data_IF_124604411984
#
_entry.id   IF_124604411984
#
_cell.length_a   1.000
_cell.length_b   1.000
_cell.length_c   1.000
_cell.angle_alpha   90.00
_cell.angle_beta   90.00
_cell.angle_gamma   90.00
#
_symmetry.space_group_name_H-M   'P 1'
#
loop_
_entity.id
_entity.type
_entity.pdbx_description
1 polymer ?
#
# COMPACT_ATOMS: atom_id res chain seq x y z
N UNK A 1 2.21 -5.98 -22.87
CA UNK A 1 2.48 -4.90 -21.82
C UNK A 1 0.70 -4.51 -21.48
N UNK A 2 0.77 -4.37 -20.18
CA UNK A 2 -0.93 -3.66 -19.61
C UNK A 2 -0.43 -2.44 -18.84
N UNK A 3 -0.97 -1.52 -18.96
CA UNK A 3 -1.13 -0.18 -18.31
C UNK A 3 -2.64 0.28 -18.06
N UNK A 4 -2.79 0.35 -16.71
CA UNK A 4 -3.70 1.06 -16.15
C UNK A 4 -4.07 2.41 -14.97
N UNK A 5 -4.82 3.59 -15.20
CA UNK A 5 -4.32 4.56 -14.36
C UNK A 5 -6.29 4.73 -13.68
N UNK A 6 -6.23 5.66 -13.12
CA UNK A 6 -7.48 6.36 -12.66
C UNK A 6 -7.19 8.09 -13.09
N UNK A 7 -8.52 8.75 -13.36
CA UNK A 7 -7.91 10.55 -13.40
C UNK A 7 -8.41 10.92 -11.55
N UNK A 8 -8.61 9.82 -10.58
CA UNK A 8 -8.93 9.85 -9.16
C UNK A 8 -8.31 10.88 -8.80
N UNK A 9 -8.69 11.48 -7.43
CA UNK A 9 -7.87 13.00 -7.00
C UNK A 9 -8.34 12.96 -5.44
N UNK A 10 -7.49 12.97 -4.24
CA UNK A 10 -7.99 12.82 -2.94
C UNK A 10 -8.13 14.84 -2.73
N UNK A 11 -9.26 14.73 -3.84
CA UNK A 11 -9.55 16.50 -3.53
C UNK A 11 -11.63 16.28 -3.94
N UNK A 12 -12.13 16.81 -3.12
CA UNK A 12 -13.57 16.65 -3.13
C UNK A 12 -13.91 18.14 -4.13
N UNK A 13 -13.17 19.47 -3.74
CA UNK A 13 -13.61 20.44 -4.78
C UNK A 13 -13.26 20.45 -5.93
N UNK A 14 -12.42 18.93 -6.42
CA UNK A 14 -12.18 19.13 -8.01
C UNK A 14 -13.69 17.53 -8.40
N UNK A 15 -14.24 17.30 -7.22
CA UNK A 15 -15.04 16.10 -7.66
C UNK A 15 -14.51 14.86 -7.31
N UNK A 16 -13.06 14.90 -7.01
CA UNK A 16 -12.31 13.58 -6.51
C UNK A 16 -11.53 13.22 -8.17
N UNK A 17 -11.50 14.10 -9.17
CA UNK A 17 -11.10 13.93 -10.71
C UNK A 17 -9.69 15.02 -10.77
N UNK A 18 -8.56 13.77 -11.55
CA UNK A 18 -8.12 15.20 -12.37
C UNK A 18 -8.11 15.55 -13.24
N UNK A 19 -7.93 16.69 -13.66
CA UNK A 19 -7.94 17.24 -15.11
C UNK A 19 -6.78 16.79 -15.96
N UNK A 20 -6.85 15.78 -16.26
CA UNK A 20 -5.79 14.94 -16.93
C UNK A 20 -6.02 13.80 -18.56
N UNK A 21 -5.82 13.68 -19.77
CA UNK A 21 -5.78 12.79 -20.31
C UNK A 21 -5.48 11.27 -20.67
N UNK A 22 -5.81 10.74 -19.24
CA UNK A 22 -5.63 9.00 -19.08
C UNK A 22 -5.56 8.49 -20.08
N UNK A 23 -5.89 8.44 -20.83
CA UNK A 23 -6.04 7.68 -22.53
C UNK A 23 -4.50 7.87 -22.93
N UNK A 24 -4.21 9.22 -23.11
CA UNK A 24 -2.80 9.10 -23.78
C UNK A 24 -1.55 9.08 -22.77
N UNK A 25 -1.69 9.05 -21.34
CA UNK A 25 -1.07 8.53 -20.50
C UNK A 25 -0.74 7.61 -20.54
N UNK A 26 -1.44 6.53 -20.31
CA UNK A 26 -2.26 4.92 -20.96
C UNK A 26 -0.69 4.62 -22.14
N UNK A 27 -1.17 5.06 -23.19
CA UNK A 27 -0.56 5.10 -23.97
C UNK A 27 0.97 5.29 -24.13
N UNK A 28 1.18 6.11 -23.41
CA UNK A 28 2.58 6.33 -22.97
C UNK A 28 3.25 5.70 -23.10
N UNK A 29 2.56 5.33 -21.23
CA UNK A 29 3.07 4.03 -20.65
C UNK A 29 3.82 2.63 -21.42
N UNK A 30 2.77 2.20 -22.31
CA UNK A 30 2.80 1.37 -22.99
C UNK A 30 4.11 1.47 -24.30
N UNK A 31 3.66 2.70 -24.40
CA UNK A 31 5.09 2.59 -26.28
C UNK A 31 5.97 2.52 -25.07
N UNK A 32 6.30 3.59 -23.98
CA UNK A 32 7.90 3.45 -23.29
C UNK A 32 8.42 2.23 -22.95
N UNK A 33 7.26 1.22 -22.19
CA UNK A 33 7.61 0.18 -21.92
C UNK A 33 7.99 -1.01 -22.90
N UNK A 34 7.68 -0.97 -24.50
CA UNK A 34 7.45 -1.25 -25.19
C UNK A 34 9.53 -1.06 -26.08
N UNK A 35 9.68 -0.25 -25.91
CA UNK A 35 10.74 0.72 -26.08
C UNK A 35 12.00 0.47 -25.31
N UNK A 36 11.97 0.16 -24.00
CA UNK A 36 12.60 -0.82 -23.09
C UNK A 36 12.71 -2.12 -23.58
N UNK A 37 11.93 -3.00 -23.55
CA UNK A 37 11.84 -4.23 -23.46
C UNK A 37 11.56 -5.03 -22.33
N UNK A 38 10.77 -6.10 -22.89
CA UNK A 38 11.05 -7.35 -21.05
C UNK A 38 11.82 -7.19 -20.46
N UNK A 39 13.51 -7.81 -21.22
CA UNK A 39 15.07 -7.96 -20.82
C UNK A 39 15.16 -7.08 -19.45
N UNK A 40 15.03 -5.39 -19.77
CA UNK A 40 15.26 -4.15 -19.61
C UNK A 40 14.50 -4.32 -18.19
N UNK A 41 13.23 -4.37 -18.74
CA UNK A 41 12.13 -4.16 -17.54
C UNK A 41 12.10 -4.83 -16.36
N UNK A 42 12.36 -5.95 -17.15
CA UNK A 42 12.27 -7.62 -15.58
C UNK A 42 14.12 -7.08 -14.92
N UNK A 43 14.94 -6.48 -15.22
CA UNK A 43 16.38 -6.28 -14.60
C UNK A 43 15.62 -5.33 -13.63
N UNK A 44 15.21 -4.22 -14.09
CA UNK A 44 15.15 -2.71 -13.46
C UNK A 44 14.54 -3.04 -12.12
N UNK A 45 13.07 -4.03 -12.20
CA UNK A 45 12.39 -5.02 -11.33
C UNK A 45 13.07 -5.32 -10.18
N UNK A 46 14.21 -6.33 -10.62
CA UNK A 46 14.66 -7.03 -9.86
C UNK A 46 15.23 -6.00 -9.30
N UNK A 47 16.45 -5.47 -9.53
CA UNK A 47 16.79 -4.33 -8.55
C UNK A 47 15.99 -3.73 -7.54
N UNK A 48 15.60 -3.09 -8.43
CA UNK A 48 14.22 -2.09 -7.14
C UNK A 48 14.14 -3.13 -6.54
N UNK A 49 13.05 -4.14 -6.08
CA UNK A 49 12.83 -5.19 -5.47
C UNK A 49 13.71 -5.65 -4.27
N UNK A 50 14.51 -5.78 -5.08
CA UNK A 50 15.52 -6.76 -4.14
C UNK A 50 16.66 -5.23 -3.41
N UNK A 51 16.63 -4.27 -3.75
CA UNK A 51 16.99 -3.39 -2.73
C UNK A 51 16.30 -3.55 -1.49
N UNK A 52 14.79 -3.39 -1.36
CA UNK A 52 14.20 -3.09 -0.39
C UNK A 52 14.09 -4.61 0.53
N UNK A 53 13.91 -5.66 -0.18
CA UNK A 53 13.58 -7.12 0.44
C UNK A 53 14.81 -7.66 0.94
N UNK A 54 16.23 -7.28 0.63
CA UNK A 54 17.09 -7.82 1.01
C UNK A 54 17.81 -7.61 2.40
N UNK A 55 17.21 -6.35 2.31
CA UNK A 55 17.72 -5.61 3.69
C UNK A 55 17.45 -6.45 4.95
N UNK A 56 16.33 -7.01 5.38
CA UNK A 56 16.26 -8.44 6.46
C UNK A 56 15.80 -9.30 6.04
N UNK A 57 16.47 -10.47 6.48
CA UNK A 57 16.70 -12.18 6.44
C UNK A 57 15.90 -12.40 8.02
N UNK A 58 14.76 -13.13 8.01
CA UNK A 58 14.28 -14.13 9.49
C UNK A 58 15.31 -15.69 8.86
N UNK A 59 15.84 -15.87 9.61
CA UNK A 59 16.15 -17.42 9.58
C UNK A 59 15.84 -18.00 11.60
N UNK A 60 15.33 -19.29 11.07
CA UNK A 60 14.86 -19.66 11.95
C UNK A 60 15.41 -21.12 12.21
N UNK A 61 16.62 -21.68 11.27
CA UNK A 61 17.02 -22.90 11.47
C UNK A 61 16.42 -23.66 10.39
N UNK A 62 15.48 -23.30 9.28
CA UNK A 62 14.82 -23.99 8.76
C UNK A 62 15.63 -25.16 7.91
N UNK A 63 15.44 -26.42 7.66
CA UNK A 63 15.60 -26.92 6.74
C UNK A 63 14.60 -26.81 5.52
N UNK A 64 15.57 -27.24 4.47
CA UNK A 64 15.09 -27.08 3.49
C UNK A 64 14.17 -28.11 2.79
N UNK A 65 12.94 -27.31 2.83
CA UNK A 65 11.69 -28.39 2.41
C UNK A 65 11.40 -27.85 0.98
N UNK A 66 10.76 -28.76 -0.09
CA UNK A 66 10.48 -29.21 -1.05
C UNK A 66 8.80 -29.01 -1.65
N UNK A 67 8.33 -29.17 -0.42
CA UNK A 67 6.75 -29.38 -0.59
C UNK A 67 6.41 -27.84 -0.75
N UNK A 68 4.79 -28.03 -1.09
CA UNK A 68 4.24 -26.83 -2.01
C UNK A 68 3.72 -26.00 -0.81
N UNK A 69 3.78 -24.81 -0.76
CA UNK A 69 3.20 -24.34 0.57
C UNK A 69 1.50 -24.57 1.15
N UNK A 70 0.71 -24.84 0.03
CA UNK A 70 -0.58 -25.83 0.81
C UNK A 70 -0.16 -27.09 1.47
N UNK A 71 0.69 -27.42 0.98
CA UNK A 71 1.40 -28.87 2.08
C UNK A 71 1.72 -28.75 3.31
N UNK A 72 2.73 -27.67 3.36
CA UNK A 72 3.38 -26.51 4.12
C UNK A 72 2.21 -26.64 5.29
N UNK A 73 1.24 -26.04 4.98
CA UNK A 73 0.06 -25.36 5.50
C UNK A 73 -1.20 -26.11 6.17
N UNK A 74 -1.42 -27.54 5.25
CA UNK A 74 -2.16 -28.62 6.12
C UNK A 74 -1.09 -29.37 6.77
N UNK A 75 -0.13 -29.47 7.02
CA UNK A 75 0.57 -30.13 7.82
C UNK A 75 1.65 -29.32 8.96
N UNK A 76 1.27 -28.27 8.99
CA UNK A 76 1.77 -26.91 9.89
C UNK A 76 1.71 -28.27 11.39
N UNK A 77 2.93 -27.65 12.00
CA UNK A 77 2.76 -27.82 13.12
C UNK A 77 3.92 -26.99 14.13
N UNK A 78 3.24 -26.27 15.23
CA UNK A 78 4.67 -25.03 15.83
C UNK A 78 6.08 -25.66 16.12
N UNK A 79 6.39 -26.62 16.46
CA UNK A 79 7.40 -27.07 16.54
C UNK A 79 8.55 -27.67 15.38
N UNK A 80 7.60 -27.74 14.50
CA UNK A 80 8.34 -28.18 12.34
C UNK A 80 8.01 -27.02 12.24
N UNK A 81 7.09 -26.31 12.23
CA UNK A 81 6.75 -24.84 11.01
C UNK A 81 7.72 -23.56 10.56
N UNK A 82 9.03 -24.20 11.17
CA UNK A 82 9.69 -22.78 10.78
C UNK A 82 10.02 -22.69 9.29
N UNK A 83 9.93 -23.50 8.34
CA UNK A 83 10.18 -23.13 6.86
C UNK A 83 8.56 -22.20 6.41
N UNK A 84 7.50 -22.45 7.26
CA UNK A 84 6.27 -21.89 6.94
C UNK A 84 6.11 -20.29 7.54
N UNK A 85 6.52 -20.24 8.52
CA UNK A 85 7.01 -19.38 9.55
C UNK A 85 8.09 -17.75 8.68
N UNK A 86 8.91 -18.49 8.46
CA UNK A 86 9.74 -17.94 7.92
C UNK A 86 9.55 -17.20 6.01
N UNK A 87 8.38 -18.13 5.56
CA UNK A 87 7.53 -18.06 4.46
C UNK A 87 7.16 -16.74 4.65
N UNK A 88 6.33 -17.08 5.77
CA UNK A 88 5.23 -15.85 6.10
C UNK A 88 5.76 -14.57 6.65
N UNK A 89 6.68 -14.02 7.06
CA UNK A 89 7.63 -13.72 7.62
C UNK A 89 7.73 -12.54 6.32
N UNK A 90 8.59 -13.42 5.44
CA UNK A 90 9.14 -12.45 3.93
C UNK A 90 7.52 -12.27 3.13
N UNK A 91 7.20 -13.41 3.02
CA UNK A 91 5.81 -13.03 2.35
C UNK A 91 4.87 -11.47 2.58
N UNK A 92 4.70 -11.18 4.22
CA UNK A 92 4.21 -10.42 4.61
C UNK A 92 4.96 -8.69 4.09
N UNK A 93 6.62 -8.61 3.99
CA UNK A 93 7.52 -7.87 3.52
C UNK A 93 7.57 -8.01 2.15
N UNK A 94 7.04 -9.02 1.28
CA UNK A 94 6.89 -8.95 -0.10
C UNK A 94 5.33 -8.11 -0.22
N UNK A 95 4.06 -8.41 0.17
CA UNK A 95 3.12 -7.53 0.63
C UNK A 95 3.40 -6.19 -0.01
N UNK A 96 3.73 -5.85 1.13
CA UNK A 96 4.27 -4.21 1.94
C UNK A 96 4.49 -3.71 0.68
N UNK A 97 6.06 -3.96 0.23
CA UNK A 97 6.98 -3.95 -0.74
C UNK A 97 6.09 -3.59 -2.28
N UNK A 98 5.02 -4.46 -2.27
CA UNK A 98 4.22 -4.70 -3.88
C UNK A 98 2.96 -3.91 -3.76
N UNK A 99 2.82 -3.21 -2.79
CA UNK A 99 1.20 -2.17 -2.53
C UNK A 99 1.71 -1.07 -2.34
N UNK A 100 2.27 -0.65 -1.39
CA UNK A 100 2.70 0.76 -0.81
C UNK A 100 4.40 0.87 -1.37
N UNK A 101 4.56 2.19 -2.11
CA UNK A 101 5.95 2.87 -2.41
C UNK A 101 5.74 4.41 -2.73
N UNK A 102 6.86 4.53 -1.91
CA UNK A 102 7.40 6.33 -2.14
C UNK A 102 7.14 6.55 -3.82
N UNK A 103 6.27 6.88 -4.31
CA UNK A 103 6.54 7.63 -6.08
C UNK A 103 4.63 8.98 -5.40
N UNK A 104 5.19 9.80 -6.45
CA UNK A 104 3.61 10.67 -6.65
C UNK A 104 2.73 10.72 -7.23
N UNK A 105 1.31 10.64 -6.33
CA UNK A 105 -0.07 10.38 -6.16
C UNK A 105 0.25 8.86 -5.63
N UNK A 106 0.93 8.60 -4.77
CA UNK A 106 1.25 6.97 -4.18
C UNK A 106 0.06 7.21 -3.57
N UNK A 107 -1.17 6.10 -3.51
CA UNK A 107 -2.13 5.99 -2.26
C UNK A 107 -1.51 4.82 -1.20
N UNK A 108 -2.23 4.72 -0.24
CA UNK A 108 -1.47 3.52 0.75
C UNK A 108 -2.34 2.85 0.65
N UNK A 109 -1.68 1.46 0.61
CA UNK A 109 -2.34 -0.48 0.93
C UNK A 109 -3.86 0.21 1.31
N UNK A 110 -4.95 -0.84 0.81
CA UNK A 110 -6.18 -0.48 1.20
C UNK A 110 -6.22 -1.97 2.37
N UNK A 111 -7.61 -1.76 2.24
CA UNK A 111 -8.23 -3.31 3.25
C UNK A 111 -7.03 -4.67 2.68
N UNK A 112 -7.69 -4.02 1.46
CA UNK A 112 -6.91 -6.02 0.42
C UNK A 112 -5.52 -5.51 -0.32
N UNK A 113 -4.84 -4.75 0.33
CA UNK A 113 -3.39 -4.16 -0.53
C UNK A 113 -3.88 -3.57 -1.44
N UNK A 114 -3.22 -3.67 -2.76
CA UNK A 114 -3.96 -3.11 -4.04
C UNK A 114 -4.67 -4.57 -4.66
N UNK A 115 -4.95 -5.53 -4.14
CA UNK A 115 -5.77 -6.60 -4.64
C UNK A 115 -6.73 -7.57 -4.88
N UNK A 116 -7.45 -7.15 -5.53
CA UNK A 116 -9.32 -6.91 -5.50
C UNK A 116 -9.63 -7.96 -7.03
N UNK A 117 -10.05 -9.44 -6.29
CA UNK A 117 -11.12 -10.57 -7.39
C UNK A 117 -12.30 -10.24 -7.59
N UNK A 118 -13.13 -9.01 -7.42
CA UNK A 118 -14.36 -8.60 -7.14
C UNK A 118 -14.56 -7.37 -7.17
N UNK A 119 -15.94 -7.47 -7.98
CA UNK A 119 -16.50 -5.57 -8.30
C UNK A 119 -16.99 -5.41 -6.65
N UNK A 120 -17.61 -6.60 -6.04
CA UNK A 120 -17.97 -5.86 -4.98
C UNK A 120 -16.95 -6.17 -3.64
N UNK A 121 -16.02 -5.93 -3.04
CA UNK A 121 -15.28 -6.34 -2.06
C UNK A 121 -15.66 -6.16 -0.74
N UNK A 122 -15.76 -6.73 0.08
CA UNK A 122 -15.94 -6.69 1.68
C UNK A 122 -15.63 -5.19 2.39
N UNK A 123 -16.21 -4.62 2.62
CA UNK A 123 -15.92 -3.23 3.18
C UNK A 123 -15.64 -1.96 2.26
N UNK A 124 -15.79 -1.95 0.99
CA UNK A 124 -15.53 -1.82 -0.38
C UNK A 124 -14.26 -1.14 -0.54
N UNK A 125 -13.12 -2.23 -0.14
CA UNK A 125 -11.99 -2.16 0.43
C UNK A 125 -11.00 -0.74 0.39
N UNK A 126 -12.16 -0.05 1.36
CA UNK A 126 -11.49 1.61 1.58
C UNK A 126 -10.28 1.39 2.63
N UNK A 127 -10.24 2.70 3.48
CA UNK A 127 -9.48 2.72 4.13
C UNK A 127 -10.09 2.93 5.78
N UNK A 128 -10.14 1.59 6.72
CA UNK A 128 -9.94 1.58 7.79
C UNK A 128 -9.41 2.14 8.60
N UNK A 129 -9.52 3.46 9.46
CA UNK A 129 -8.44 4.14 10.35
C UNK A 129 -8.80 3.87 11.35
N UNK A 130 -10.02 2.71 11.91
CA UNK A 130 -9.82 2.44 13.65
C UNK A 130 -8.41 1.37 13.82
N UNK A 131 -8.31 0.97 13.19
CA UNK A 131 -7.07 -0.16 13.29
C UNK A 131 -6.40 -0.99 12.16
N UNK A 132 -7.13 -0.94 11.16
CA UNK A 132 -6.60 -2.02 10.09
C UNK A 132 -5.58 -1.41 9.01
N UNK A 133 -5.78 0.24 8.79
CA UNK A 133 -4.97 0.57 7.97
C UNK A 133 -3.34 0.68 8.78
N UNK A 134 -3.30 1.14 10.48
CA UNK A 134 -2.19 1.11 10.86
C UNK A 134 -1.86 -0.53 10.90
N UNK A 135 -2.45 -1.68 10.88
CA UNK A 135 -1.97 -3.21 10.77
C UNK A 135 -1.20 -3.16 9.63
N UNK A 136 -1.72 -2.62 8.37
CA UNK A 136 -0.83 -3.02 7.08
C UNK A 136 0.48 -2.17 7.24
N UNK A 137 0.89 -1.37 7.89
CA UNK A 137 2.10 -0.76 8.12
C UNK A 137 2.71 -1.06 9.02
N UNK A 138 2.41 -1.18 10.18
CA UNK A 138 3.19 -2.22 11.74
C UNK A 138 4.58 -2.68 11.32
N UNK A 139 4.83 -3.37 10.00
CA UNK A 139 6.01 -4.25 9.31
C UNK A 139 6.95 -3.15 9.13
N UNK A 140 6.67 -1.81 8.63
CA UNK A 140 7.33 -1.36 7.94
C UNK A 140 8.18 -0.39 8.48
N UNK A 141 8.19 -0.29 10.33
CA UNK A 141 9.49 0.00 10.68
C UNK A 141 10.34 -0.75 11.11
N UNK A 142 9.60 -2.02 11.52
CA UNK A 142 10.45 -2.78 12.37
C UNK A 142 10.99 -4.31 11.60
N UNK A 143 10.49 -3.81 9.96
CA UNK A 143 10.90 -4.46 8.61
C UNK A 143 11.85 -4.09 7.95
N UNK A 144 12.74 -2.97 8.42
CA UNK A 144 13.66 -2.03 7.60
C UNK A 144 12.82 -1.49 6.65
N UNK A 145 11.80 -1.15 5.95
CA UNK A 145 10.76 -0.94 5.18
C UNK A 145 10.01 0.32 5.08
N UNK A 146 10.74 1.72 5.63
CA UNK A 146 10.38 2.46 6.16
C UNK A 146 9.88 3.52 5.25
N UNK A 147 10.23 3.16 4.05
CA UNK A 147 10.10 4.57 2.22
C UNK A 147 8.72 3.59 2.26
N UNK A 148 7.69 2.82 2.36
CA UNK A 148 6.69 1.92 2.30
C UNK A 148 5.72 2.32 3.03
N UNK A 149 6.11 3.41 3.99
CA UNK A 149 5.07 3.93 5.08
C UNK A 149 4.87 5.86 4.83
N UNK A 150 5.86 6.04 3.80
CA UNK A 150 5.16 7.10 3.31
C UNK A 150 3.92 7.72 2.60
N UNK A 151 3.23 6.86 1.10
CA UNK A 151 1.73 7.02 1.02
C UNK A 151 0.81 7.02 2.35
N UNK A 152 1.15 6.61 3.15
CA UNK A 152 -0.19 6.47 4.38
C UNK A 152 0.14 8.12 5.23
N UNK A 153 1.41 8.04 5.55
CA UNK A 153 1.85 9.48 5.84
C UNK A 153 1.23 10.56 5.28
N UNK A 154 1.65 10.67 3.78
CA UNK A 154 1.27 11.47 2.82
C UNK A 154 -0.38 11.75 2.95
N UNK A 155 -1.01 10.23 2.59
CA UNK A 155 -2.91 10.34 3.02
C UNK A 155 -3.25 10.82 4.23
N UNK A 156 -2.58 10.84 5.47
CA UNK A 156 -3.13 11.12 6.45
C UNK A 156 -2.63 12.57 6.42
N UNK A 157 -1.59 13.14 6.01
CA UNK A 157 -1.16 14.53 5.83
C UNK A 157 -2.75 15.12 4.75
N UNK A 158 -3.12 15.03 3.98
CA UNK A 158 -3.83 15.43 3.15
C UNK A 158 -5.45 15.21 3.76
N UNK A 159 -5.84 13.99 4.21
CA UNK A 159 -6.83 14.43 5.34
C UNK A 159 -6.77 15.63 6.55
N UNK A 160 -5.88 15.91 6.88
CA UNK A 160 -6.10 17.24 7.20
C UNK A 160 -6.86 18.23 7.19
N UNK A 161 -7.29 18.45 5.97
CA UNK A 161 -8.06 19.77 5.58
C UNK A 161 -9.35 19.20 5.47
N UNK A 162 -9.66 18.58 5.61
CA UNK A 162 -11.31 18.13 5.40
C UNK A 162 -11.36 17.64 6.88
N UNK A 163 -10.36 16.84 7.42
CA UNK A 163 -10.58 16.27 9.10
C UNK A 163 -10.84 17.72 9.95
N UNK A 164 -10.47 19.16 9.24
CA UNK A 164 -10.48 20.34 10.10
C UNK A 164 -12.02 21.19 10.22
N UNK A 165 -13.14 20.59 9.00
CA UNK A 165 -14.18 20.88 8.35
C UNK A 165 -14.97 20.23 9.72
N UNK A 166 -14.71 18.39 9.61
CA UNK A 166 -15.76 18.07 10.74
C UNK A 166 -15.31 18.20 11.94
N UNK A 167 -14.23 18.70 12.22
CA UNK A 167 -13.76 18.58 13.69
C UNK A 167 -15.36 20.30 13.92
N UNK A 168 -15.10 21.34 13.89
CA UNK A 168 -15.95 22.16 13.37
C UNK A 168 -17.63 22.01 12.98
N UNK A 169 -17.69 20.75 12.47
CA UNK A 169 -18.58 20.69 12.48
C UNK A 169 -19.37 19.48 13.20
N UNK A 170 -18.55 18.81 13.88
CA UNK A 170 -18.79 17.55 14.92
C UNK A 170 -18.55 18.06 16.27
N UNK A 171 -17.49 18.61 16.34
CA UNK A 171 -17.33 18.84 17.88
C UNK A 171 -17.07 20.19 18.10
N UNK A 172 -17.54 21.44 16.99
CA UNK A 172 -17.73 22.90 17.39
C UNK A 172 -16.07 23.25 17.43
N UNK A 173 -15.05 22.51 17.33
CA UNK A 173 -13.35 23.24 16.75
C UNK A 173 -13.34 24.11 15.75
N UNK A 174 -13.16 25.06 15.51
CA UNK A 174 -13.53 25.90 14.48
C UNK A 174 -11.83 26.70 14.99
N UNK A 175 -11.17 26.54 13.35
CA UNK A 175 -9.66 26.93 13.21
C UNK A 175 -9.73 28.36 12.90
N UNK A 176 -9.04 29.10 13.70
CA UNK A 176 -8.75 31.02 13.44
C UNK A 176 -7.98 31.00 12.50
N UNK A 177 -7.73 32.16 12.05
CA UNK A 177 -6.77 32.54 11.06
C UNK A 177 -5.08 32.46 11.15
N UNK A 178 -4.34 31.89 10.42
CA UNK A 178 -2.83 31.28 11.78
C UNK A 178 -2.91 30.48 12.97
N UNK A 179 -3.97 29.98 12.80
CA UNK A 179 -3.69 28.67 13.76
C UNK A 179 -4.22 27.28 13.51
N UNK A 180 -3.25 26.48 13.85
CA UNK A 180 -3.71 25.21 13.22
C UNK A 180 -4.34 24.46 14.16
N UNK A 181 -5.93 24.41 14.82
CA UNK A 181 -6.39 24.17 15.44
C UNK A 181 -6.37 22.29 15.21
N UNK A 182 -7.06 21.36 15.99
CA UNK A 182 -7.37 20.01 15.54
C UNK A 182 -8.45 19.73 14.74
N UNK A 183 -8.21 18.49 14.61
CA UNK A 183 -8.71 18.00 13.21
C UNK A 183 -9.57 16.26 13.70
N UNK A 184 -10.46 16.28 12.76
CA UNK A 184 -11.12 14.64 13.04
C UNK A 184 -11.60 13.83 11.75
N UNK A 185 -10.92 12.35 11.33
CA UNK A 185 -11.32 11.99 10.77
C UNK A 185 -12.26 10.66 11.27
N UNK A 186 -13.09 10.33 10.43
CA UNK A 186 -14.09 9.26 10.75
C UNK A 186 -13.16 7.90 10.74
N UNK A 187 -14.10 6.90 11.03
CA UNK A 187 -13.28 5.71 11.04
C UNK A 187 -13.05 4.87 9.60
N UNK A 188 -13.56 6.03 8.67
CA UNK A 188 -13.86 4.88 7.06
C UNK A 188 -13.25 6.56 6.57
N UNK A 189 -12.08 6.24 5.45
CA UNK A 189 -12.24 7.22 4.66
C UNK A 189 -11.74 7.04 3.34
N UNK A 190 -12.27 7.80 2.45
CA UNK A 190 -12.33 7.24 0.98
C UNK A 190 -12.04 8.31 0.18
#
# INVERSE_FOLDING_TARGET
FLAAKTDFAQNPASNYRKKIDIAQQVKDLVETAKEKGYTQLKSRHIEDYQALFQRVQLDLGAEVDASTTDNLLKNYKPQEGQVLEELLFQYGRYLLISSSRDCSDALPANLQGVWNAVDNPPWNSDYHLNINLQMNYWPAYVANLLETAFPVINYIDDLRVYGRLAAARYAGIVSQEGEENGWLVHTQAT
#
